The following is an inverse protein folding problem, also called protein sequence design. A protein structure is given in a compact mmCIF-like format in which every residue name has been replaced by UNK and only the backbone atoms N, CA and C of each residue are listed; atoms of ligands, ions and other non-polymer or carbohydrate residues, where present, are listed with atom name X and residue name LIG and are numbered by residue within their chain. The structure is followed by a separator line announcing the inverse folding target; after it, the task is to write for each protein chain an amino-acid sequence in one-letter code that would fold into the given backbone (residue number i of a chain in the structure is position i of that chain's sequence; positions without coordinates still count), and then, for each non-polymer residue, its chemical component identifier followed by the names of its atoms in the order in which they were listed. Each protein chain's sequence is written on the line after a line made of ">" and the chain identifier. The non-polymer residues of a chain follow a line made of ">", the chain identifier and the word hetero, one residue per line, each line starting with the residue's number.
data_IF_554648314701
#
_entry.id   IF_554648314701
#
_cell.length_a   1.000
_cell.length_b   1.000
_cell.length_c   1.000
_cell.angle_alpha   90.00
_cell.angle_beta   90.00
_cell.angle_gamma   90.00
#
_symmetry.space_group_name_H-M   'P 1'
#
loop_
_entity.id
_entity.type
_entity.pdbx_description
1 polymer ?
#
# COMPACT_ATOMS: atom_id res chain seq x y z
N UNK A 1 6.51 4.80 -8.00
CA UNK A 1 6.29 3.51 -7.23
C UNK A 1 5.50 2.42 -8.01
N UNK A 2 5.68 1.53 -8.01
CA UNK A 2 4.67 0.13 -8.67
C UNK A 2 4.97 -0.92 -7.62
N UNK A 3 3.64 -0.67 -7.14
CA UNK A 3 3.23 -2.24 -6.01
C UNK A 3 3.17 -3.66 -7.60
N UNK A 4 3.55 -4.37 -6.73
CA UNK A 4 3.81 -5.51 -7.39
C UNK A 4 3.06 -6.93 -6.66
N UNK A 5 2.95 -7.35 -5.74
CA UNK A 5 2.35 -8.06 -4.69
C UNK A 5 2.63 -7.56 -3.14
N UNK A 6 1.04 -8.34 -2.60
CA UNK A 6 0.88 -7.73 -1.55
C UNK A 6 0.74 -9.56 -0.94
N UNK A 7 0.85 -9.46 0.48
CA UNK A 7 0.95 -11.09 1.30
C UNK A 7 0.50 -10.36 2.82
N UNK A 8 -1.09 -11.07 3.34
CA UNK A 8 -1.33 -10.80 4.68
C UNK A 8 -1.30 -12.06 5.71
N UNK A 9 -0.85 -11.50 6.97
CA UNK A 9 -0.87 -12.20 8.23
C UNK A 9 -1.52 -12.44 9.23
N UNK A 10 -2.89 -12.93 9.52
CA UNK A 10 -3.47 -12.83 10.90
C UNK A 10 -3.90 -11.23 10.97
N UNK A 11 -4.45 -10.30 9.63
CA UNK A 11 -5.06 -9.21 9.55
C UNK A 11 -6.38 -9.11 9.84
N UNK A 12 -6.98 -8.44 10.52
CA UNK A 12 -8.47 -8.31 10.62
C UNK A 12 -9.18 -9.64 10.07
N UNK A 13 -9.96 -9.70 9.18
CA UNK A 13 -10.69 -10.82 8.59
C UNK A 13 -9.48 -11.68 7.25
N UNK A 14 -8.43 -11.50 7.40
CA UNK A 14 -7.15 -12.39 6.89
C UNK A 14 -7.10 -13.05 8.28
N UNK A 15 -7.46 -14.52 7.61
CA UNK A 15 -7.01 -15.29 9.17
C UNK A 15 -6.04 -15.90 8.48
N UNK A 16 -4.76 -16.48 9.11
CA UNK A 16 -3.84 -17.06 8.66
C UNK A 16 -2.91 -16.31 7.69
N UNK A 17 -1.66 -16.94 6.88
CA UNK A 17 -1.42 -16.36 5.45
C UNK A 17 -2.25 -16.76 4.53
N UNK A 18 -2.90 -15.24 3.87
CA UNK A 18 -2.91 -15.22 2.94
C UNK A 18 -2.42 -15.34 1.27
N UNK A 19 -2.69 -16.32 0.59
CA UNK A 19 -1.69 -16.14 -0.92
C UNK A 19 -1.54 -14.93 -1.18
N UNK A 20 -0.04 -15.05 -2.13
CA UNK A 20 0.82 -14.23 -2.80
C UNK A 20 -0.83 -12.97 -3.67
N UNK A 21 -1.15 -11.96 -3.41
CA UNK A 21 -1.69 -10.84 -4.28
C UNK A 21 -1.07 -10.08 -5.25
N UNK A 22 -0.43 -10.62 -6.59
CA UNK A 22 -0.13 -10.27 -7.70
C UNK A 22 -1.16 -9.20 -7.95
N UNK A 23 -0.35 -7.82 -8.18
CA UNK A 23 -1.02 -6.91 -8.94
C UNK A 23 -1.00 -6.62 -10.92
N UNK A 24 -2.02 -6.21 -11.24
CA UNK A 24 -1.26 -5.89 -12.92
C UNK A 24 -0.27 -5.59 -13.26
N UNK A 25 0.14 -5.66 -14.31
CA UNK A 25 1.55 -4.63 -14.81
C UNK A 25 1.37 -5.14 -16.29
N UNK A 26 1.94 -3.76 -16.93
CA UNK A 26 2.46 -4.13 -18.24
C UNK A 26 1.03 -2.76 -19.15
N UNK A 27 0.77 -4.15 -19.88
CA UNK A 27 -0.48 -3.74 -21.12
C UNK A 27 -2.00 -3.96 -20.08
N UNK A 28 -1.82 -4.88 -18.92
CA UNK A 28 -3.35 -4.91 -18.36
C UNK A 28 -2.75 -4.53 -17.05
N UNK A 29 -2.79 -3.17 -16.81
CA UNK A 29 -2.37 -2.55 -15.76
C UNK A 29 -3.67 -2.02 -14.30
N UNK A 30 -4.63 -2.85 -14.58
CA UNK A 30 -5.91 -2.28 -13.75
C UNK A 30 -5.93 -3.85 -13.50
N UNK A 31 -5.78 -3.93 -11.33
CA UNK A 31 -6.47 -5.03 -10.78
C UNK A 31 -7.75 -4.49 -10.13
N UNK A 32 -8.60 -5.20 -10.17
CA UNK A 32 -10.08 -5.35 -9.51
C UNK A 32 -10.53 -6.01 -8.27
N UNK A 33 -9.97 -5.73 -7.23
CA UNK A 33 -10.74 -6.82 -6.21
C UNK A 33 -12.06 -6.98 -6.05
N UNK A 34 -13.07 -7.71 -6.28
CA UNK A 34 -14.78 -7.78 -6.35
C UNK A 34 -14.56 -9.01 -5.06
N UNK A 35 -16.05 -8.28 -4.38
CA UNK A 35 -16.02 -8.81 -3.38
C UNK A 35 -17.19 -8.34 -2.52
N UNK A 36 -17.84 -9.07 -1.59
CA UNK A 36 -19.09 -8.26 -1.22
C UNK A 36 -18.96 -7.35 -0.09
N UNK A 37 -19.72 -6.47 0.60
CA UNK A 37 -19.31 -5.83 1.81
C UNK A 37 -18.65 -6.72 3.06
N UNK A 38 -17.92 -6.02 3.57
CA UNK A 38 -17.17 -6.89 4.93
C UNK A 38 -16.42 -8.03 4.27
N UNK A 39 -16.14 -8.06 2.74
CA UNK A 39 -15.22 -9.12 2.48
C UNK A 39 -13.78 -8.66 2.41
N UNK A 40 -13.46 -8.06 2.98
CA UNK A 40 -11.92 -7.04 3.38
C UNK A 40 -11.49 -6.13 1.98
N UNK A 41 -12.39 -5.60 1.40
CA UNK A 41 -11.66 -4.44 0.45
C UNK A 41 -11.23 -3.44 0.60
N UNK A 42 -11.56 -2.75 1.66
CA UNK A 42 -11.25 -1.73 2.80
C UNK A 42 -9.97 -1.97 3.49
N UNK A 43 -10.10 -3.03 4.39
CA UNK A 43 -8.96 -3.23 4.82
C UNK A 43 -7.84 -3.87 4.15
N UNK A 44 -7.75 -4.36 2.73
CA UNK A 44 -6.36 -4.26 1.53
C UNK A 44 -6.05 -3.25 1.39
N UNK A 45 -6.90 -2.49 1.31
CA UNK A 45 -6.76 -0.59 0.98
C UNK A 45 -6.14 0.02 2.27
N UNK A 46 -6.12 -0.58 3.19
CA UNK A 46 -5.44 -0.20 4.57
C UNK A 46 -4.37 -0.90 4.43
N UNK A 47 -4.04 -2.20 4.71
CA UNK A 47 -2.82 -2.45 4.49
C UNK A 47 -1.70 -2.12 3.74
N UNK A 48 -1.93 -1.76 2.58
CA UNK A 48 -0.81 -1.02 1.58
C UNK A 48 -0.53 0.36 2.65
N UNK A 49 -1.73 0.98 3.18
CA UNK A 49 -0.86 2.13 4.06
C UNK A 49 -0.38 1.67 5.42
N UNK A 50 -1.20 0.91 5.59
CA UNK A 50 -0.09 0.43 7.25
C UNK A 50 1.09 -0.01 7.19
N UNK A 51 1.29 -0.73 5.88
CA UNK A 51 3.14 -1.57 6.03
C UNK A 51 3.88 -0.02 5.40
N UNK A 52 3.42 0.86 4.91
CA UNK A 52 4.15 1.36 4.08
C UNK A 52 4.17 2.79 4.97
N UNK A 53 3.10 2.90 6.23
CA UNK A 53 3.24 4.61 7.20
C UNK A 53 3.13 4.11 8.40
N UNK A 54 2.44 3.11 9.27
CA UNK A 54 2.00 2.95 9.47
C UNK A 54 0.08 3.26 9.85
N UNK A 55 0.20 4.04 8.90
CA UNK A 55 -1.61 4.91 8.92
C UNK A 55 -2.64 3.66 8.42
N UNK A 56 -4.01 4.09 9.35
CA UNK A 56 -5.16 3.84 8.62
C UNK A 56 -6.32 5.15 8.45
N UNK A 57 -6.71 4.44 7.13
CA UNK A 57 -8.09 5.17 6.56
C UNK A 57 -8.20 5.96 8.06
N UNK A 58 -8.95 6.84 7.72
CA UNK A 58 -9.88 7.74 8.85
C UNK A 58 -10.95 6.97 8.74
N UNK A 59 -11.69 6.23 8.25
CA UNK A 59 -13.22 5.65 7.78
C UNK A 59 -12.74 4.26 8.85
N UNK A 60 -11.89 3.62 9.27
CA UNK A 60 -11.51 2.60 9.78
C UNK A 60 -11.66 2.20 11.81
N UNK A 61 -12.73 1.84 11.37
CA UNK A 61 -13.27 1.43 12.62
C UNK A 61 -12.12 0.53 13.60
N UNK A 62 -11.72 1.22 14.92
CA UNK A 62 -10.77 0.87 15.97
C UNK A 62 -9.73 0.68 15.01
N UNK A 63 -8.61 1.50 15.23
CA UNK A 63 -7.88 1.12 14.27
C UNK A 63 -6.49 0.25 14.99
N UNK A 64 -6.91 0.40 16.30
CA UNK A 64 -5.83 -0.26 17.43
C UNK A 64 -6.08 -2.04 17.64
N UNK A 65 -6.96 -2.22 16.51
CA UNK A 65 -7.88 -3.99 16.52
C UNK A 65 -7.13 -4.74 15.49
N UNK A 66 -5.60 -4.79 14.66
CA UNK A 66 -5.27 -5.00 13.59
C UNK A 66 -5.34 -7.02 13.89
N UNK A 67 -5.17 -7.31 14.52
CA UNK A 67 -4.83 -8.54 14.75
C UNK A 67 -6.28 -9.40 14.50
N UNK A 68 -6.36 -10.49 13.75
CA UNK A 68 -7.51 -11.38 13.15
C UNK A 68 -8.14 -11.70 14.68
N UNK A 69 -9.13 -11.08 15.08
CA UNK A 69 -10.06 -11.73 16.35
C UNK A 69 -10.36 -13.30 16.42
N UNK A 70 -10.67 -14.40 15.64
CA UNK A 70 -10.25 -15.80 15.34
C UNK A 70 -8.97 -16.13 16.06
N UNK A 71 -8.18 -15.61 15.63
CA UNK A 71 -6.54 -15.66 16.16
C UNK A 71 -6.49 -15.75 17.55
N UNK A 72 -6.50 -14.43 17.67
CA UNK A 72 -6.15 -14.08 19.58
C UNK A 72 -7.37 -14.98 20.29
N UNK A 73 -8.67 -15.36 19.90
CA UNK A 73 -9.10 -15.92 20.39
C UNK A 73 -9.11 -17.39 21.00
N UNK A 74 -8.46 -18.37 19.56
CA UNK A 74 -7.95 -19.59 19.76
C UNK A 74 -6.76 -19.59 20.50
N UNK A 75 -5.70 -18.99 20.66
CA UNK A 75 -4.62 -19.03 21.13
C UNK A 75 -5.10 -18.63 23.19
N UNK A 76 -3.55 -20.13 23.74
CA UNK A 76 -3.61 -19.54 25.47
C UNK A 76 -3.71 -18.21 25.67
N UNK A 77 -4.26 -17.56 26.85
CA UNK A 77 -4.32 -16.33 27.40
C UNK A 77 -2.76 -16.18 27.53
N UNK A 78 -2.04 -15.04 27.26
CA UNK A 78 -0.67 -14.49 27.70
C UNK A 78 0.36 -15.35 26.69
N UNK A 79 -0.55 -15.85 25.61
CA UNK A 79 0.34 -15.95 24.56
C UNK A 79 0.28 -15.35 23.24
N UNK A 80 1.34 -14.64 23.21
CA UNK A 80 1.69 -13.52 21.95
C UNK A 80 1.82 -14.31 20.43
N UNK A 81 1.05 -13.69 19.38
CA UNK A 81 0.54 -13.93 18.31
C UNK A 81 1.28 -12.87 17.00
N UNK A 82 1.42 -12.73 16.10
CA UNK A 82 1.88 -12.03 15.39
C UNK A 82 0.60 -11.51 13.84
N UNK A 83 0.72 -10.15 13.85
CA UNK A 83 0.21 -9.94 12.87
C UNK A 83 1.29 -9.16 11.89
N UNK A 84 0.98 -9.36 10.49
CA UNK A 84 1.86 -8.58 9.70
C UNK A 84 1.65 -8.34 8.28
N UNK A 85 2.09 -7.58 7.27
CA UNK A 85 1.80 -7.61 6.02
C UNK A 85 3.25 -7.02 5.39
N UNK A 86 3.01 -7.61 4.10
CA UNK A 86 4.41 -8.04 2.93
C UNK A 86 4.35 -7.42 1.55
N UNK A 87 4.75 -6.35 1.63
CA UNK A 87 4.82 -5.52 0.13
C UNK A 87 5.74 -5.93 -0.37
N UNK A 88 6.01 -6.08 -1.92
CA UNK A 88 6.49 -6.35 -3.12
C UNK A 88 6.84 -5.09 -3.91
N UNK A 89 7.53 -4.18 -4.13
CA UNK A 89 7.26 -2.82 -5.26
C UNK A 89 8.59 -2.59 -5.89
N UNK A 90 8.51 -2.24 -6.56
CA UNK A 90 9.38 -1.67 -7.62
C UNK A 90 9.29 -0.31 -7.90
N UNK A 91 10.98 0.86 -7.65
CA UNK A 91 10.66 2.04 -8.28
C UNK A 91 12.44 2.26 -8.59
N UNK A 92 12.02 2.93 -9.71
CA UNK A 92 13.73 3.16 -10.20
C UNK A 92 14.24 1.72 -10.36
N UNK A 93 13.67 1.20 -11.60
CA UNK A 93 14.47 -0.26 -11.57
C UNK A 93 15.00 -0.80 -10.39
N UNK A 94 14.80 -0.88 -9.03
CA UNK A 94 15.12 -1.23 -7.77
C UNK A 94 13.76 -2.24 -7.54
N UNK A 95 13.65 -3.28 -7.16
CA UNK A 95 13.05 -4.18 -6.19
C UNK A 95 13.23 -3.70 -4.92
N UNK A 96 12.18 -3.91 -4.43
CA UNK A 96 12.15 -3.77 -2.77
C UNK A 96 10.98 -4.64 -1.83
N UNK A 97 11.33 -5.54 -0.96
CA UNK A 97 10.51 -5.84 -0.14
C UNK A 97 10.51 -5.50 1.68
N UNK A 98 9.11 -4.95 1.62
CA UNK A 98 8.80 -4.65 2.52
C UNK A 98 8.05 -5.23 4.01
N UNK A 99 8.39 -5.33 4.78
CA UNK A 99 7.43 -6.12 6.07
C UNK A 99 7.21 -5.36 7.21
N UNK A 100 5.83 -4.87 7.69
CA UNK A 100 5.56 -3.81 8.69
C UNK A 100 4.92 -5.49 9.61
N UNK A 101 4.81 -5.59 10.95
CA UNK A 101 4.78 -6.60 11.80
C UNK A 101 4.84 -6.11 13.28
N UNK A 102 3.82 -6.47 13.95
CA UNK A 102 3.00 -5.95 15.72
C UNK A 102 2.47 -7.66 15.70
N UNK A 103 2.69 -7.87 16.92
CA UNK A 103 2.11 -8.53 17.83
C UNK A 103 1.54 -8.26 18.68
N UNK A 104 0.19 -9.66 19.23
CA UNK A 104 -0.84 -9.32 19.74
C UNK A 104 -0.77 -10.31 20.96
N UNK A 105 -1.47 -9.75 22.23
CA UNK A 105 -1.82 -10.81 23.42
C UNK A 105 -2.59 -10.70 24.07
N UNK A 106 -3.50 -11.33 24.76
CA UNK A 106 -4.68 -11.50 25.32
C UNK A 106 -4.14 -11.55 26.50
N UNK A 107 -5.06 -11.05 27.43
CA UNK A 107 -4.41 -11.11 28.64
C UNK A 107 -6.06 -11.61 29.53
N UNK A 108 -5.87 -11.85 30.79
CA UNK A 108 -6.97 -13.17 31.69
C UNK A 108 -8.23 -11.97 31.66
N UNK A 109 -8.42 -10.63 31.27
CA UNK A 109 -9.71 -10.17 31.47
C UNK A 109 -9.79 -9.66 29.48
N UNK A 110 -9.46 -10.20 29.33
CA UNK A 110 -9.62 -10.50 27.63
C UNK A 110 -9.20 -9.19 26.81
N UNK A 111 -8.81 -8.71 27.54
CA UNK A 111 -7.99 -7.16 26.98
C UNK A 111 -6.84 -7.69 25.79
N UNK A 112 -6.82 -6.95 24.64
CA UNK A 112 -5.78 -7.33 23.72
C UNK A 112 -4.79 -6.23 23.63
N UNK A 113 -3.82 -6.57 23.96
CA UNK A 113 -2.61 -5.49 24.09
C UNK A 113 -1.69 -6.11 22.81
N UNK A 114 -1.54 -5.14 22.56
CA UNK A 114 -0.25 -4.80 21.08
C UNK A 114 1.33 -4.18 21.52
N UNK A 115 2.30 -5.06 20.77
CA UNK A 115 3.60 -4.06 20.94
C UNK A 115 3.56 -3.42 20.03
N UNK A 116 4.32 -2.24 19.82
CA UNK A 116 5.17 -1.61 18.99
C UNK A 116 5.57 -2.43 17.60
N UNK A 117 4.63 -1.42 16.60
CA UNK A 117 5.04 -2.33 14.83
C UNK A 117 6.72 -2.15 14.78
N UNK A 118 7.11 -2.81 14.18
CA UNK A 118 8.68 -3.05 13.57
C UNK A 118 8.56 -2.90 12.16
N UNK A 119 9.37 -2.18 11.52
CA UNK A 119 9.13 -2.26 9.89
C UNK A 119 10.79 -2.72 9.36
N UNK A 120 10.78 -3.32 8.86
CA UNK A 120 11.80 -4.53 7.95
C UNK A 120 11.55 -4.37 6.52
N UNK A 121 13.24 -3.75 5.84
CA UNK A 121 12.80 -3.65 4.50
C UNK A 121 13.90 -4.31 3.87
N UNK A 122 13.97 -5.01 2.69
CA UNK A 122 15.20 -5.34 1.77
C UNK A 122 14.94 -4.83 0.55
N UNK A 123 16.03 -4.73 0.11
CA UNK A 123 16.22 -4.09 -1.33
C UNK A 123 17.03 -5.00 -2.04
N UNK A 124 16.97 -5.98 -3.13
CA UNK A 124 17.76 -6.22 -4.49
C UNK A 124 18.80 -5.30 -4.95
N UNK A 125 20.29 -5.86 -4.62
CA UNK A 125 21.05 -5.85 -5.34
C UNK A 125 21.44 -6.01 -6.61
N UNK A 126 22.36 -5.54 -7.38
CA UNK A 126 22.94 -6.14 -8.79
C UNK A 126 23.08 -7.21 -8.56
N UNK A 127 23.80 -8.23 -7.55
CA UNK A 127 24.36 -9.28 -7.51
C UNK A 127 23.17 -10.62 -7.31
N UNK A 128 22.13 -10.04 -7.44
CA UNK A 128 20.51 -10.77 -6.99
C UNK A 128 20.34 -10.95 -5.28
N UNK A 129 20.77 -10.33 -4.89
CA UNK A 129 21.12 -10.57 -3.54
C UNK A 129 19.93 -9.38 -2.95
N UNK A 130 19.09 -10.15 -1.72
CA UNK A 130 18.59 -9.23 -0.32
C UNK A 130 19.04 -8.76 0.31
N UNK A 131 19.46 -7.07 0.54
CA UNK A 131 19.87 -6.81 1.90
C UNK A 131 19.32 -5.87 2.44
N UNK A 132 19.56 -5.24 3.48
CA UNK A 132 18.78 -4.77 4.05
C UNK A 132 19.24 -3.54 3.90
N UNK A 133 18.31 -1.65 3.56
CA UNK A 133 19.50 -0.93 3.51
C UNK A 133 20.28 -0.02 4.72
N UNK A 134 21.30 0.74 4.10
CA UNK A 134 21.87 1.26 5.02
C UNK A 134 21.47 2.53 6.10
N UNK A 135 20.05 3.21 4.90
CA UNK A 135 19.54 4.76 5.54
C UNK A 135 18.29 3.90 6.37
N UNK A 136 17.40 4.53 6.47
CA UNK A 136 16.20 3.73 7.62
C UNK A 136 15.29 3.38 6.33
N UNK A 137 14.54 2.49 6.68
CA UNK A 137 13.03 2.21 5.98
C UNK A 137 12.77 3.55 5.51
N UNK A 138 11.87 3.97 6.89
CA UNK A 138 11.07 5.62 6.64
C UNK A 138 11.38 6.51 5.51
N UNK A 139 12.36 6.59 5.77
CA UNK A 139 13.61 7.88 4.48
C UNK A 139 13.01 7.32 3.81
N UNK A 140 13.67 5.95 3.20
CA UNK A 140 13.30 5.46 2.12
C UNK A 140 11.96 5.78 1.30
N UNK A 141 10.98 5.35 2.16
CA UNK A 141 9.59 5.09 1.62
C UNK A 141 9.17 6.63 1.60
N UNK A 142 9.40 7.41 2.16
CA UNK A 142 9.19 8.92 2.17
C UNK A 142 9.73 10.15 1.12
N UNK A 143 10.92 9.04 0.69
CA UNK A 143 11.47 9.86 -1.05
C UNK A 143 10.68 9.02 -1.83
N UNK A 144 10.38 7.53 -1.57
CA UNK A 144 9.73 6.87 -2.98
C UNK A 144 8.05 7.51 -3.30
N UNK A 145 7.23 7.29 -2.29
CA UNK A 145 6.02 7.90 -2.12
C UNK A 145 5.89 8.89 -0.65
N UNK A 146 5.92 10.19 -0.23
CA UNK A 146 5.83 10.90 0.74
C UNK A 146 4.62 10.64 1.29
N UNK A 147 4.44 10.46 2.66
CA UNK A 147 3.51 9.95 3.71
C UNK A 147 2.67 11.03 3.29
N UNK A 148 2.89 12.70 3.27
CA UNK A 148 1.92 13.73 2.91
C UNK A 148 0.83 13.10 1.83
N UNK A 149 1.80 12.32 0.55
CA UNK A 149 0.85 12.84 -0.61
C UNK A 149 -0.03 10.81 -0.69
N UNK A 150 0.15 10.25 -0.06
CA UNK A 150 -0.46 9.05 0.60
C UNK A 150 -2.22 8.87 0.41
N UNK A 151 -2.75 9.91 0.23
CA UNK A 151 -4.23 10.51 0.60
C UNK A 151 -4.59 10.49 -1.12
N UNK A 152 -3.66 10.84 -1.61
CA UNK A 152 -3.84 10.89 -3.23
C UNK A 152 -3.89 9.69 -3.70
N UNK A 153 -3.17 8.75 -3.33
CA UNK A 153 -2.75 7.15 -4.22
C UNK A 153 -4.28 6.21 -3.46
N UNK A 154 -3.99 5.87 -2.02
CA UNK A 154 -4.60 5.64 -1.43
C UNK A 154 -6.00 6.25 -0.69
N UNK A 155 -6.97 6.18 -1.37
CA UNK A 155 -8.19 6.49 -1.29
C UNK A 155 -9.53 5.62 -0.93
N UNK A 156 -10.31 5.91 -0.41
CA UNK A 156 -11.73 5.25 -0.30
C UNK A 156 -12.81 6.10 -1.41
N UNK A 157 -12.83 5.59 -2.53
CA UNK A 157 -13.88 6.43 -3.57
C UNK A 157 -15.10 7.11 -3.27
N UNK A 158 -15.59 5.95 -1.77
CA UNK A 158 -17.22 6.71 -1.05
C UNK A 158 -16.62 8.30 -0.80
N UNK A 159 -15.55 8.33 -0.27
CA UNK A 159 -15.08 9.70 0.16
C UNK A 159 -14.37 10.44 -0.33
N UNK A 160 -14.25 10.91 -1.66
CA UNK A 160 -13.60 11.29 -2.87
C UNK A 160 -13.52 12.94 -2.64
N UNK A 161 -14.71 13.17 -2.46
CA UNK A 161 -15.73 14.69 -1.82
C UNK A 161 -14.31 15.41 -1.20
N UNK A 162 -14.21 14.50 -0.24
CA UNK A 162 -13.49 15.14 0.99
C UNK A 162 -11.77 15.56 1.04
N UNK A 163 -11.39 14.82 -0.09
CA UNK A 163 -9.60 14.64 -0.51
C UNK A 163 -9.45 16.59 -0.96
N UNK A 164 -10.37 16.62 -2.17
CA UNK A 164 -10.51 17.95 -2.58
C UNK A 164 -11.12 18.99 -2.29
N UNK A 165 -11.83 19.25 -0.92
CA UNK A 165 -12.26 20.22 -0.35
C UNK A 165 -11.52 20.83 0.73
N UNK A 166 -10.78 19.72 1.54
CA UNK A 166 -10.16 20.22 2.87
C UNK A 166 -8.80 20.95 2.34
N UNK A 167 -8.05 20.70 1.31
CA UNK A 167 -7.18 21.19 1.16
C UNK A 167 -7.41 22.88 0.97
N UNK A 168 -8.73 23.51 0.50
CA UNK A 168 -9.18 24.64 0.27
C UNK A 168 -9.27 25.73 1.27
N UNK A 169 -8.96 25.37 2.39
CA UNK A 169 -8.76 26.50 3.36
C UNK A 169 -6.77 26.85 3.63
N UNK A 170 -6.17 26.38 3.45
CA UNK A 170 -4.73 26.45 3.54
C UNK A 170 -4.29 26.47 2.01
N UNK A 171 -4.71 26.87 1.04
CA UNK A 171 -4.29 26.53 -0.32
C UNK A 171 -3.83 28.18 -0.66
N UNK A 172 -2.64 28.51 0.32
CA UNK A 172 -1.85 29.34 -0.94
C UNK A 172 -0.88 28.46 -1.84
N UNK A 173 -1.03 29.23 -2.78
CA UNK A 173 -0.68 28.22 -4.18
C UNK A 173 0.93 28.34 -4.05
N UNK A 174 1.63 27.58 -3.44
CA UNK A 174 2.97 27.18 -3.97
C UNK A 174 3.14 25.76 -4.49
N UNK A 175 2.69 25.35 -4.93
CA UNK A 175 2.92 24.66 -6.50
C UNK A 175 3.82 23.32 -6.54
N UNK A 176 4.03 22.72 -5.30
CA UNK A 176 5.02 21.83 -4.96
C UNK A 176 4.32 20.51 -4.74
N UNK A 177 3.71 19.87 -3.96
CA UNK A 177 3.12 19.03 -3.77
C UNK A 177 2.23 18.27 -4.88
N UNK A 178 1.67 18.99 -5.83
CA UNK A 178 0.32 18.71 -6.75
C UNK A 178 1.52 18.50 -7.41
N UNK A 179 2.42 19.24 -8.01
CA UNK A 179 3.52 18.88 -8.99
C UNK A 179 3.98 17.83 -9.02
N UNK A 180 4.59 17.32 -7.37
CA UNK A 180 5.20 16.43 -7.08
C UNK A 180 4.31 15.23 -7.36
N UNK A 181 3.20 14.93 -6.65
CA UNK A 181 2.14 14.22 -7.25
C UNK A 181 1.44 13.66 -8.44
N UNK A 182 1.72 14.84 -9.07
CA UNK A 182 1.60 14.26 -10.91
C UNK A 182 2.37 14.21 -11.66
N UNK A 183 4.00 14.48 -11.00
CA UNK A 183 5.32 14.12 -11.37
C UNK A 183 5.52 12.33 -11.43
N UNK A 184 5.13 12.36 -9.92
CA UNK A 184 4.82 10.93 -9.56
C UNK A 184 3.54 9.94 -10.54
N UNK A 185 2.55 9.71 -10.73
CA UNK A 185 1.98 9.80 -11.90
C UNK A 185 1.88 9.85 -12.88
N UNK A 186 2.78 10.90 -13.51
CA UNK A 186 3.36 11.01 -15.02
C UNK A 186 4.89 9.94 -15.39
N UNK A 187 5.23 9.77 -14.49
CA UNK A 187 6.75 8.87 -14.24
C UNK A 187 5.89 6.95 -13.93
N UNK A 188 4.70 7.13 -13.93
CA UNK A 188 4.22 5.62 -14.15
C UNK A 188 3.62 5.45 -15.34
N UNK A 189 3.17 6.44 -16.59
CA UNK A 189 2.12 6.22 -17.41
C UNK A 189 3.22 6.20 -18.71
N UNK A 190 3.08 4.67 -19.43
CA UNK A 190 3.58 4.07 -20.08
C UNK A 190 3.92 5.14 -21.54
N UNK A 191 4.64 5.66 -22.44
CA UNK A 191 4.90 6.57 -23.40
C UNK A 191 3.68 6.53 -24.53
N UNK A 192 2.60 7.36 -24.57
CA UNK A 192 1.58 7.57 -25.74
C UNK A 192 2.02 7.06 -26.56
N UNK A 193 1.75 6.08 -27.36
CA UNK A 193 1.78 5.46 -28.78
C UNK A 193 1.26 6.53 -29.85
N UNK A 194 2.08 7.49 -30.04
CA UNK A 194 2.11 8.41 -31.10
C UNK A 194 1.16 8.05 -32.07
N UNK A 195 0.40 8.14 -32.89
CA UNK A 195 -0.50 8.45 -33.74
C UNK A 195 0.53 8.47 -34.91
N UNK A 196 0.57 7.19 -35.53
CA UNK A 196 1.18 6.96 -36.93
C UNK A 196 -0.03 7.45 -38.12
N UNK A 197 -0.27 8.76 -38.12
CA UNK A 197 -0.99 9.25 -39.58
C UNK A 197 -0.85 8.07 -40.95
N UNK A 198 -1.81 7.71 -40.90
CA UNK A 198 -1.93 6.97 -42.09
C UNK A 198 -1.21 8.37 -43.72
N UNK A 199 -0.19 7.88 -44.08
CA UNK A 199 -0.62 8.57 -45.70
C UNK A 199 -1.18 8.08 -46.80
N UNK A 200 -2.12 9.54 -46.59
CA UNK A 200 -2.74 9.86 -47.86
C UNK A 200 -2.67 8.96 -49.22
N UNK A 201 -2.84 7.93 -49.62
CA UNK A 201 -2.41 7.56 -51.31
C UNK A 201 -3.71 7.73 -52.10
N UNK A 202 -3.34 9.30 -52.74
CA UNK A 202 -3.89 9.46 -54.18
C UNK A 202 -3.34 8.41 -54.80
N UNK A 203 -3.80 7.55 -55.40
CA UNK A 203 -3.19 7.70 -57.46
C UNK A 203 -4.70 6.83 -57.77
N UNK A 204 -4.77 7.24 -59.49
CA UNK A 204 -5.84 7.26 -60.08
C UNK A 204 -5.16 5.54 -61.14
N UNK A 205 -5.97 5.30 -61.53
CA UNK A 205 -6.65 4.52 -62.54
C UNK A 205 -8.39 3.79 -62.97
#
# INVERSE_FOLDING_TARGET
>A
MKLISIRLHNFRQFYGTTPELYLASGDKNITIFHGNNGAGKTTLLNAFTWVLYEHLTAAFASPDSLINKRVIQEVKVGTSVDCHAELYFEHENKQYQLKRQCYACRDKNNTIQYSQSKLFMLIAGEDGRWTPPHEQPDEIINRILPESLHRYFFFDGERIDHIFRSDSKTFTPNNSLVSSAMRVLEATAPPARGSRAAPSGSTAA
#
